data_IF_713339291728
#
_entry.id   IF_713339291728
#
_cell.length_a   1.000
_cell.length_b   1.000
_cell.length_c   1.000
_cell.angle_alpha   90.00
_cell.angle_beta   90.00
_cell.angle_gamma   90.00
#
_symmetry.space_group_name_H-M   'P 1'
#
loop_
_entity.id
_entity.type
_entity.pdbx_description
1 polymer ?
#
# COMPACT_ATOMS: atom_id res chain seq x y z
N UNK A 1 18.54 -52.74 17.00
CA UNK A 1 17.81 -53.46 15.63
C UNK A 1 18.70 -54.60 14.88
N UNK A 2 18.98 -53.31 13.47
CA UNK A 2 19.84 -54.11 12.56
C UNK A 2 20.72 -54.66 12.64
N UNK A 3 21.67 -53.90 13.35
CA UNK A 3 23.33 -54.35 14.24
C UNK A 3 23.20 -55.72 14.54
N UNK A 4 22.56 -55.87 15.79
CA UNK A 4 22.33 -57.45 16.19
C UNK A 4 21.96 -58.24 15.74
N UNK A 5 20.73 -57.92 14.26
CA UNK A 5 20.99 -59.46 13.75
C UNK A 5 21.80 -59.82 12.76
N UNK A 6 22.46 -58.34 12.68
CA UNK A 6 23.60 -59.02 11.66
C UNK A 6 24.52 -60.27 12.52
N UNK A 7 25.12 -59.35 13.78
CA UNK A 7 26.10 -59.99 14.52
C UNK A 7 25.88 -61.46 15.20
N UNK A 8 24.70 -61.65 15.52
CA UNK A 8 23.78 -62.90 15.53
C UNK A 8 23.84 -63.84 13.87
N UNK A 9 23.20 -63.69 13.32
CA UNK A 9 23.75 -64.35 11.81
C UNK A 9 25.55 -63.90 11.66
N UNK A 10 26.39 -63.66 11.75
CA UNK A 10 27.50 -64.01 11.70
C UNK A 10 28.23 -64.63 12.71
N UNK A 11 27.66 -64.61 13.96
CA UNK A 11 28.20 -65.70 14.90
C UNK A 11 27.41 -67.33 14.38
N UNK A 12 25.99 -67.30 14.05
CA UNK A 12 26.08 -68.48 13.57
C UNK A 12 26.59 -68.97 12.52
N UNK A 13 27.15 -67.73 11.20
CA UNK A 13 27.74 -68.54 9.90
C UNK A 13 29.04 -68.95 10.63
N UNK A 14 29.86 -67.98 12.01
CA UNK A 14 31.32 -68.92 12.37
C UNK A 14 30.80 -70.30 13.18
N UNK A 15 29.73 -70.52 13.75
CA UNK A 15 29.51 -71.47 14.50
C UNK A 15 29.85 -72.82 13.29
N UNK A 16 28.78 -72.64 12.49
CA UNK A 16 28.41 -73.48 11.58
C UNK A 16 29.84 -73.94 10.25
N UNK A 17 30.40 -73.04 10.07
CA UNK A 17 31.98 -73.19 9.61
C UNK A 17 32.71 -73.75 10.48
N UNK A 18 33.00 -73.81 11.47
CA UNK A 18 33.92 -74.10 12.54
C UNK A 18 33.32 -75.92 12.99
N UNK A 19 31.92 -75.86 12.87
CA UNK A 19 31.20 -77.23 12.77
C UNK A 19 32.23 -78.35 11.36
N UNK A 20 31.61 -77.52 9.93
CA UNK A 20 32.00 -78.17 9.08
C UNK A 20 33.37 -78.70 8.46
N UNK A 21 33.95 -77.22 9.28
CA UNK A 21 36.11 -77.43 9.33
C UNK A 21 36.31 -78.91 10.41
N UNK A 22 35.83 -79.05 11.02
CA UNK A 22 36.19 -80.08 12.04
C UNK A 22 36.55 -81.29 11.36
N UNK A 23 35.88 -81.90 10.61
CA UNK A 23 35.86 -83.49 10.24
C UNK A 23 36.44 -83.95 8.42
N UNK A 24 36.90 -83.00 8.15
CA UNK A 24 37.25 -82.88 6.88
C UNK A 24 38.71 -83.25 6.27
N UNK A 25 38.74 -84.96 6.03
CA UNK A 25 40.06 -85.14 5.33
C UNK A 25 40.38 -85.07 3.88
N UNK A 26 39.37 -84.84 3.53
CA UNK A 26 39.86 -83.69 1.72
C UNK A 26 41.03 -82.86 1.08
N UNK A 27 41.54 -83.70 0.72
CA UNK A 27 43.03 -82.26 -0.17
C UNK A 27 42.54 -81.92 -1.41
N UNK A 28 43.11 -80.75 -1.40
CA UNK A 28 43.41 -80.46 -3.01
C UNK A 28 44.88 -79.97 -3.21
N UNK A 29 44.38 -80.51 -4.39
CA UNK A 29 46.57 -80.79 -4.94
C UNK A 29 46.05 -79.66 -6.27
N UNK A 30 47.23 -78.50 -6.03
CA UNK A 30 47.42 -77.87 -7.09
C UNK A 30 48.35 -78.16 -7.99
N UNK A 31 48.18 -78.96 -9.48
CA UNK A 31 49.14 -79.01 -10.24
C UNK A 31 50.09 -78.07 -11.12
N UNK A 32 50.89 -77.54 -10.96
CA UNK A 32 51.75 -76.47 -11.86
C UNK A 32 53.78 -76.31 -12.33
N UNK A 33 53.45 -77.39 -13.26
CA UNK A 33 54.87 -78.26 -13.44
C UNK A 33 55.93 -77.21 -13.76
N UNK A 34 56.59 -77.84 -12.47
CA UNK A 34 57.29 -78.74 -12.27
C UNK A 34 56.54 -79.07 -10.79
N UNK A 35 56.32 -78.19 -10.09
CA UNK A 35 55.97 -77.90 -8.74
C UNK A 35 54.34 -78.89 -8.38
N UNK A 36 53.84 -79.40 -7.72
CA UNK A 36 52.53 -79.54 -7.20
C UNK A 36 52.60 -79.26 -5.65
N UNK A 37 51.32 -78.76 -5.44
CA UNK A 37 50.97 -78.11 -3.79
C UNK A 37 49.93 -78.81 -3.29
N UNK A 38 50.34 -79.80 -2.88
CA UNK A 38 49.09 -80.49 -1.91
C UNK A 38 48.57 -79.77 -0.75
N UNK A 39 47.22 -79.12 -0.52
CA UNK A 39 46.69 -78.47 0.94
C UNK A 39 45.17 -79.08 1.60
N UNK A 40 45.08 -78.86 2.63
CA UNK A 40 44.01 -79.84 3.30
C UNK A 40 43.21 -78.47 2.59
N UNK A 41 41.50 -79.15 2.03
CA UNK A 41 40.06 -78.58 1.41
C UNK A 41 40.02 -78.05 2.56
N UNK A 42 40.50 -77.21 3.94
CA UNK A 42 40.00 -76.28 4.66
C UNK A 42 40.75 -74.88 4.21
N UNK A 43 42.64 -75.65 4.31
CA UNK A 43 43.48 -74.56 3.92
C UNK A 43 42.96 -73.73 2.42
N UNK A 44 42.64 -74.78 1.57
CA UNK A 44 42.66 -74.14 0.60
C UNK A 44 41.11 -73.22 -0.15
N UNK A 45 40.17 -73.51 1.11
CA UNK A 45 38.86 -72.61 0.96
C UNK A 45 38.80 -71.41 1.84
N UNK A 46 39.82 -71.65 3.26
CA UNK A 46 39.87 -70.43 4.04
C UNK A 46 41.05 -69.14 2.85
N UNK A 47 41.85 -69.68 2.19
CA UNK A 47 42.51 -69.00 0.86
C UNK A 47 41.59 -68.35 0.40
N UNK A 48 40.72 -69.44 -0.48
CA UNK A 48 39.86 -68.70 -1.59
C UNK A 48 39.20 -67.57 -1.07
N UNK A 49 38.55 -67.57 0.25
CA UNK A 49 37.88 -66.69 1.01
C UNK A 49 38.56 -65.37 1.22
N UNK A 50 40.19 -65.41 1.73
CA UNK A 50 40.88 -64.56 2.12
C UNK A 50 40.98 -64.21 0.81
N UNK A 51 41.31 -64.18 -0.41
CA UNK A 51 41.39 -64.11 -1.47
C UNK A 51 40.60 -62.66 -2.54
N UNK A 52 39.13 -63.54 -1.96
CA UNK A 52 37.81 -62.91 -1.88
C UNK A 52 38.06 -61.70 -1.79
N UNK A 53 38.20 -61.47 -0.28
CA UNK A 53 37.84 -60.57 0.85
C UNK A 53 38.96 -59.39 -0.07
N UNK A 54 40.23 -59.93 0.39
CA UNK A 54 41.37 -59.03 -0.40
C UNK A 54 41.15 -58.43 -1.80
N UNK A 55 40.14 -58.88 -2.54
CA UNK A 55 40.03 -58.78 -3.93
C UNK A 55 38.74 -57.93 -4.21
N UNK A 56 37.95 -57.91 -3.06
CA UNK A 56 36.50 -56.87 -2.79
C UNK A 56 37.12 -55.69 -2.33
N UNK A 57 38.63 -55.85 -1.29
CA UNK A 57 38.41 -54.44 -0.25
C UNK A 57 39.15 -53.70 -1.65
N UNK A 58 40.43 -54.31 -2.57
CA UNK A 58 41.26 -54.38 -3.54
C UNK A 58 40.07 -52.92 -4.26
N UNK A 59 38.83 -53.84 -4.85
CA UNK A 59 37.96 -53.41 -5.89
C UNK A 59 37.14 -52.19 -5.51
N UNK A 60 36.59 -52.43 -3.89
CA UNK A 60 36.05 -51.17 -3.34
C UNK A 60 36.98 -49.99 -3.30
N UNK A 61 38.40 -50.27 -2.53
CA UNK A 61 39.61 -49.23 -2.44
C UNK A 61 39.47 -48.52 -4.23
N UNK A 62 39.67 -48.95 -5.08
CA UNK A 62 39.85 -48.48 -6.39
C UNK A 62 38.55 -47.44 -7.00
N UNK A 63 37.09 -48.20 -6.41
CA UNK A 63 35.87 -47.54 -6.75
C UNK A 63 36.02 -45.98 -5.86
N UNK A 64 36.48 -46.31 -4.25
CA UNK A 64 36.55 -44.92 -3.52
C UNK A 64 37.12 -43.93 -4.48
N UNK A 65 38.52 -44.63 -4.87
CA UNK A 65 39.28 -43.49 -5.72
C UNK A 65 39.03 -42.59 -6.73
N UNK A 66 38.16 -43.55 -7.34
CA UNK A 66 37.53 -42.77 -8.77
C UNK A 66 36.14 -42.40 -8.19
N UNK A 67 35.88 -42.60 -7.07
CA UNK A 67 34.93 -41.84 -6.74
C UNK A 67 34.50 -40.43 -5.92
N UNK A 68 35.96 -40.15 -5.71
CA UNK A 68 37.13 -38.85 -4.63
C UNK A 68 36.42 -38.06 -6.14
N UNK A 69 36.77 -37.31 -7.32
CA UNK A 69 37.00 -36.62 -7.83
C UNK A 69 34.88 -36.07 -8.37
N UNK A 70 34.30 -36.97 -8.55
CA UNK A 70 32.71 -36.38 -7.76
C UNK A 70 32.32 -35.91 -6.38
N UNK A 71 32.97 -36.14 -5.75
CA UNK A 71 32.69 -36.02 -4.32
C UNK A 71 33.26 -34.67 -3.93
N UNK A 72 34.55 -34.37 -4.36
CA UNK A 72 35.36 -33.29 -4.59
C UNK A 72 34.51 -32.14 -5.02
N UNK A 73 33.89 -32.53 -6.46
CA UNK A 73 33.02 -31.42 -7.26
C UNK A 73 31.80 -31.35 -6.32
N UNK A 74 31.24 -32.20 -5.69
CA UNK A 74 29.95 -31.77 -4.79
C UNK A 74 30.09 -31.01 -3.72
N UNK A 75 31.29 -31.28 -3.24
CA UNK A 75 31.87 -30.46 -2.00
C UNK A 75 32.39 -29.06 -2.43
N UNK A 76 33.07 -29.01 -3.49
CA UNK A 76 33.21 -27.49 -4.19
C UNK A 76 31.93 -26.85 -4.41
N UNK A 77 31.12 -27.05 -5.03
CA UNK A 77 29.70 -26.74 -5.45
C UNK A 77 28.72 -26.42 -4.17
N UNK A 78 28.68 -27.08 -3.07
CA UNK A 78 27.85 -27.16 -2.16
C UNK A 78 28.81 -26.05 -1.21
N UNK A 79 30.14 -25.82 -1.12
CA UNK A 79 31.12 -24.69 -0.34
C UNK A 79 30.97 -23.54 -1.48
N UNK A 80 30.69 -23.41 -2.51
CA UNK A 80 30.52 -22.04 -3.87
C UNK A 80 29.13 -21.35 -3.13
N UNK A 81 27.76 -21.90 -3.62
CA UNK A 81 26.66 -22.08 -3.09
C UNK A 81 26.90 -21.69 -1.96
N UNK A 82 27.27 -22.06 -0.52
CA UNK A 82 27.61 -21.11 0.63
C UNK A 82 27.84 -20.18 0.84
N UNK A 83 28.85 -19.92 0.41
CA UNK A 83 29.89 -18.62 -0.32
C UNK A 83 29.25 -17.53 -0.35
N UNK A 84 27.71 -17.84 -2.24
CA UNK A 84 27.57 -16.93 -2.49
C UNK A 84 26.30 -16.62 -1.74
N UNK A 85 25.65 -17.39 -0.48
CA UNK A 85 24.64 -17.30 -0.04
C UNK A 85 25.09 -16.25 1.54
N UNK A 86 26.26 -16.70 1.72
CA UNK A 86 26.55 -15.46 2.78
C UNK A 86 26.67 -14.53 2.77
N UNK A 87 27.57 -14.39 0.90
CA UNK A 87 27.69 -13.11 0.98
C UNK A 87 26.78 -11.77 0.96
N UNK A 88 25.58 -12.47 -0.17
CA UNK A 88 24.16 -12.17 -0.11
C UNK A 88 23.50 -11.78 1.61
N UNK A 89 23.69 -12.71 2.12
CA UNK A 89 23.64 -12.21 3.80
C UNK A 89 24.33 -11.21 3.91
N UNK A 90 25.51 -10.79 4.02
CA UNK A 90 26.31 -10.17 4.52
C UNK A 90 26.14 -8.53 3.55
N UNK A 91 25.84 -8.93 2.64
CA UNK A 91 24.90 -7.57 1.53
C UNK A 91 23.78 -6.61 1.99
N UNK A 92 22.92 -7.80 2.30
CA UNK A 92 21.75 -7.52 3.24
C UNK A 92 21.64 -7.04 4.32
N UNK A 93 22.47 -7.31 5.46
CA UNK A 93 23.53 -6.93 6.83
C UNK A 93 23.59 -5.54 6.52
N UNK A 94 24.49 -5.52 5.63
CA UNK A 94 25.24 -4.31 5.56
C UNK A 94 24.07 -2.91 4.64
N UNK A 95 23.36 -3.27 4.04
CA UNK A 95 22.05 -2.69 3.98
C UNK A 95 21.32 -2.12 4.79
N UNK A 96 20.77 -2.81 5.65
CA UNK A 96 19.73 -2.88 6.95
C UNK A 96 20.83 -1.88 7.86
N UNK A 97 21.86 -1.99 7.93
CA UNK A 97 22.59 -1.47 9.17
C UNK A 97 23.64 -0.16 8.16
N UNK A 98 22.45 0.50 7.39
CA UNK A 98 23.40 1.80 6.97
C UNK A 98 24.39 1.88 6.52
N UNK A 99 25.45 0.85 6.20
CA UNK A 99 26.88 0.41 5.72
C UNK A 99 26.78 0.65 4.14
N UNK A 100 25.95 1.71 3.23
CA UNK A 100 25.73 1.13 1.80
C UNK A 100 27.12 1.23 1.32
N UNK A 101 28.22 1.36 1.36
CA UNK A 101 29.54 1.31 0.53
C UNK A 101 29.85 -0.02 0.73
N UNK A 102 29.59 -0.60 2.07
CA UNK A 102 30.13 -1.96 2.43
C UNK A 102 29.16 -2.67 1.67
N UNK A 103 27.48 -2.83 1.66
CA UNK A 103 26.49 -3.55 0.90
C UNK A 103 26.84 -3.48 -0.41
N UNK A 104 26.99 -2.23 -0.79
CA UNK A 104 27.15 -2.38 -2.86
C UNK A 104 28.07 -3.62 -2.70
N UNK A 105 29.55 -3.13 -2.44
CA UNK A 105 30.61 -3.90 -2.74
C UNK A 105 30.41 -5.34 -2.24
N UNK A 106 29.92 -5.77 -1.32
CA UNK A 106 29.35 -7.13 -0.61
C UNK A 106 28.63 -7.64 -1.93
N UNK A 107 27.82 -6.99 -2.47
CA UNK A 107 27.05 -7.42 -3.35
C UNK A 107 27.32 -7.99 -5.18
N UNK A 108 28.72 -6.72 -5.13
CA UNK A 108 29.09 -6.35 -5.94
C UNK A 108 30.39 -7.78 -6.19
N UNK A 109 30.62 -7.95 -5.61
CA UNK A 109 31.44 -9.86 -4.91
C UNK A 109 30.45 -10.73 -5.52
N UNK A 110 29.57 -11.14 -4.73
CA UNK A 110 28.63 -11.87 -4.75
C UNK A 110 28.03 -12.14 -6.80
N UNK A 111 27.76 -10.78 -7.20
CA UNK A 111 27.48 -11.00 -8.21
C UNK A 111 28.80 -10.99 -9.67
N UNK A 112 29.87 -10.89 -9.08
CA UNK A 112 31.25 -11.41 -10.24
C UNK A 112 31.51 -12.90 -9.95
N UNK A 113 31.29 -13.30 -8.84
CA UNK A 113 31.38 -14.91 -8.39
C UNK A 113 30.45 -15.82 -9.20
N UNK A 114 29.01 -14.81 -9.08
CA UNK A 114 27.89 -15.99 -9.99
C UNK A 114 27.79 -15.79 -11.16
N UNK A 115 28.88 -14.53 -11.60
CA UNK A 115 29.01 -14.58 -13.26
C UNK A 115 30.15 -15.72 -14.02
N UNK A 116 31.20 -15.26 -12.93
CA UNK A 116 32.51 -16.65 -13.31
C UNK A 116 31.79 -17.88 -13.10
N UNK A 117 31.16 -18.47 -12.27
CA UNK A 117 30.44 -19.74 -12.10
C UNK A 117 29.24 -20.07 -13.23
N UNK A 118 28.88 -18.95 -13.68
CA UNK A 118 27.62 -18.93 -15.06
C UNK A 118 28.51 -19.27 -16.57
N UNK A 119 29.87 -18.84 -16.39
CA UNK A 119 30.79 -18.64 -17.13
C UNK A 119 31.56 -19.90 -17.40
N UNK A 120 31.44 -20.45 -16.65
CA UNK A 120 32.40 -21.82 -16.06
C UNK A 120 31.16 -23.38 -16.37
N UNK A 121 30.55 -22.84 -16.75
CA UNK A 121 29.04 -24.23 -17.18
C UNK A 121 28.86 -25.04 -15.81
N UNK A 122 29.36 -24.05 -14.63
CA UNK A 122 29.37 -24.47 -13.35
C UNK A 122 27.97 -23.93 -12.15
N UNK A 123 26.74 -23.49 -13.69
CA UNK A 123 25.58 -22.97 -13.28
C UNK A 123 25.12 -23.57 -12.21
N UNK A 124 24.96 -22.83 -10.72
CA UNK A 124 23.66 -22.89 -9.58
C UNK A 124 22.31 -23.29 -9.72
N UNK A 125 21.69 -23.87 -9.45
CA UNK A 125 20.23 -23.71 -9.55
C UNK A 125 19.33 -22.63 -9.24
N UNK A 126 20.02 -21.89 -8.33
CA UNK A 126 19.36 -21.18 -8.49
C UNK A 126 20.33 -19.66 -8.40
N UNK A 127 20.99 -19.43 -9.22
CA UNK A 127 22.22 -18.71 -9.63
C UNK A 127 21.61 -17.20 -9.84
N UNK A 128 21.28 -17.60 -10.97
CA UNK A 128 20.06 -16.33 -11.57
C UNK A 128 19.50 -15.71 -10.40
N UNK A 129 18.69 -15.72 -9.62
CA UNK A 129 18.21 -15.32 -8.81
C UNK A 129 19.12 -14.82 -7.48
N UNK A 130 19.92 -15.06 -7.63
CA UNK A 130 20.93 -14.88 -6.48
C UNK A 130 21.66 -13.51 -7.25
N UNK A 131 21.85 -13.64 -8.26
CA UNK A 131 22.65 -12.77 -8.91
C UNK A 131 21.62 -11.84 -9.26
N UNK A 132 20.27 -11.53 -9.24
CA UNK A 132 19.10 -10.34 -9.29
C UNK A 132 19.09 -9.88 -8.17
N UNK A 133 19.02 -10.72 -7.06
CA UNK A 133 18.71 -10.21 -5.92
C UNK A 133 19.92 -9.40 -5.27
N UNK A 134 21.39 -9.56 -5.62
CA UNK A 134 22.41 -9.08 -5.61
C UNK A 134 22.56 -7.81 -6.47
N UNK A 135 22.10 -7.38 -7.64
CA UNK A 135 21.94 -6.19 -8.81
C UNK A 135 20.84 -5.33 -7.68
N UNK A 136 19.86 -6.04 -7.07
CA UNK A 136 19.37 -5.21 -6.73
C UNK A 136 19.25 -4.15 -5.14
N UNK A 137 20.21 -4.89 -4.57
CA UNK A 137 20.58 -4.85 -3.14
C UNK A 137 22.01 -3.85 -3.42
N UNK A 138 22.87 -3.98 -4.61
CA UNK A 138 23.89 -3.13 -5.11
C UNK A 138 23.43 -2.02 -5.92
N UNK A 139 21.82 -1.70 -6.00
CA UNK A 139 20.94 -1.00 -6.69
C UNK A 139 20.35 0.14 -5.77
N UNK A 140 19.92 -0.55 -4.47
CA UNK A 140 19.50 -0.02 -3.26
C UNK A 140 20.29 0.81 -2.54
N UNK A 141 21.81 0.10 -2.34
CA UNK A 141 22.89 1.04 -1.69
C UNK A 141 23.39 2.22 -2.59
N UNK A 142 23.43 1.73 -3.94
CA UNK A 142 23.36 2.59 -5.09
C UNK A 142 22.55 3.97 -4.50
N UNK A 143 21.04 3.78 -4.70
CA UNK A 143 20.07 4.94 -4.49
C UNK A 143 20.51 5.80 -2.99
N UNK A 144 20.70 4.80 -1.75
CA UNK A 144 20.74 5.41 -0.20
C UNK A 144 22.12 6.14 -0.69
N UNK A 145 22.82 5.57 -1.49
CA UNK A 145 24.06 7.18 -1.99
C UNK A 145 23.80 8.19 -2.97
N UNK A 146 22.88 8.06 -3.52
CA UNK A 146 22.50 9.08 -4.39
C UNK A 146 22.83 9.15 -6.02
N UNK A 147 23.42 7.70 -6.11
CA UNK A 147 24.40 7.38 -7.04
C UNK A 147 23.33 6.71 -8.07
N UNK A 148 22.30 7.79 -8.76
CA UNK A 148 21.21 7.42 -9.64
C UNK A 148 22.22 6.71 -11.19
N UNK A 149 22.83 6.66 -11.58
CA UNK A 149 23.47 5.80 -12.78
C UNK A 149 23.79 4.93 -12.81
N UNK A 150 24.15 4.15 -11.08
CA UNK A 150 25.06 2.93 -11.16
C UNK A 150 23.81 2.18 -10.56
N UNK A 151 22.71 2.63 -9.76
CA UNK A 151 21.31 2.39 -9.50
C UNK A 151 20.45 1.78 -10.85
N UNK A 152 20.67 2.87 -11.79
CA UNK A 152 19.30 2.48 -12.93
C UNK A 152 20.31 1.14 -13.57
N UNK A 153 21.88 1.24 -13.74
CA UNK A 153 22.51 0.06 -14.30
C UNK A 153 22.67 -1.20 -13.92
N UNK A 154 22.46 -1.40 -12.64
CA UNK A 154 22.04 -2.02 -11.66
C UNK A 154 20.36 -2.92 -11.35
N UNK A 155 19.61 -2.25 -11.75
CA UNK A 155 18.74 -2.14 -11.84
C UNK A 155 18.13 -3.09 -13.05
N UNK A 156 18.75 -2.39 -14.71
CA UNK A 156 18.26 -2.40 -15.83
C UNK A 156 19.20 -4.23 -15.66
N UNK A 157 20.35 -4.09 -15.11
CA UNK A 157 21.20 -5.71 -15.03
C UNK A 157 20.34 -6.63 -14.08
N UNK A 158 19.65 -6.62 -13.05
CA UNK A 158 18.62 -7.48 -12.79
C UNK A 158 17.45 -7.75 -13.41
N UNK A 159 16.94 -6.92 -14.22
CA UNK A 159 16.02 -6.99 -15.27
C UNK A 159 16.40 -7.90 -16.45
N UNK A 160 17.69 -7.76 -16.76
CA UNK A 160 18.65 -8.37 -18.33
C UNK A 160 18.42 -9.93 -17.44
N UNK A 161 18.63 -10.40 -16.47
CA UNK A 161 19.07 -11.39 -15.68
C UNK A 161 18.22 -12.36 -15.28
N UNK A 162 16.90 -11.67 -15.05
CA UNK A 162 15.68 -12.38 -15.02
C UNK A 162 15.16 -12.77 -16.23
N UNK A 163 15.23 -11.84 -17.30
CA UNK A 163 14.32 -11.78 -18.46
C UNK A 163 14.93 -13.50 -19.52
N UNK A 164 16.28 -13.55 -19.15
CA UNK A 164 16.74 -14.61 -19.61
C UNK A 164 16.54 -15.72 -19.49
N UNK A 165 16.67 -15.99 -18.44
CA UNK A 165 15.65 -17.12 -17.75
C UNK A 165 14.35 -17.40 -18.28
N UNK A 166 13.49 -16.47 -17.98
CA UNK A 166 12.38 -16.53 -18.63
C UNK A 166 12.10 -16.83 -19.92
N UNK A 167 12.90 -16.66 -20.76
CA UNK A 167 13.38 -17.20 -22.10
C UNK A 167 13.79 -18.45 -22.24
N UNK A 168 14.30 -18.82 -21.65
CA UNK A 168 15.24 -20.33 -21.95
C UNK A 168 14.71 -21.27 -21.83
N UNK A 169 12.96 -21.68 -21.43
CA UNK A 169 12.11 -22.42 -21.14
C UNK A 169 12.14 -23.48 -21.93
N UNK A 170 12.91 -24.28 -22.42
CA UNK A 170 13.13 -25.49 -23.17
C UNK A 170 12.92 -27.13 -22.84
N UNK A 171 13.41 -27.21 -21.31
CA UNK A 171 14.26 -28.32 -21.33
C UNK A 171 13.58 -29.66 -20.23
N UNK A 172 12.51 -28.93 -19.24
CA UNK A 172 11.87 -29.88 -18.05
C UNK A 172 10.41 -29.39 -17.91
N UNK A 173 9.45 -29.88 -17.32
CA UNK A 173 8.35 -29.43 -17.46
C UNK A 173 7.86 -29.05 -16.13
N UNK A 174 8.59 -29.86 -15.19
CA UNK A 174 8.38 -29.51 -13.71
C UNK A 174 9.19 -28.49 -13.02
N UNK A 175 10.70 -28.61 -13.23
CA UNK A 175 11.69 -27.61 -12.69
C UNK A 175 11.61 -26.49 -13.64
N UNK A 176 11.19 -26.35 -14.38
CA UNK A 176 11.26 -24.85 -15.07
C UNK A 176 10.00 -24.07 -14.62
N UNK A 177 8.87 -24.60 -14.12
CA UNK A 177 8.19 -24.24 -13.91
C UNK A 177 7.98 -23.60 -12.15
N UNK A 178 8.90 -23.96 -11.43
CA UNK A 178 9.10 -23.27 -10.09
C UNK A 178 10.40 -22.23 -9.83
N UNK A 179 11.54 -22.60 -10.85
CA UNK A 179 11.89 -21.25 -11.44
C UNK A 179 11.51 -20.11 -12.32
N UNK A 180 10.38 -20.33 -13.20
CA UNK A 180 9.69 -19.03 -14.25
C UNK A 180 9.19 -18.20 -12.67
N UNK A 181 8.45 -19.28 -11.91
CA UNK A 181 7.66 -18.22 -10.99
C UNK A 181 8.56 -17.55 -10.02
N UNK A 182 9.47 -18.21 -9.39
CA UNK A 182 10.73 -17.57 -8.49
C UNK A 182 11.32 -16.24 -9.27
N UNK A 183 11.52 -16.54 -10.91
CA UNK A 183 12.04 -15.50 -11.49
C UNK A 183 11.04 -14.83 -12.14
N UNK A 184 9.89 -14.70 -11.89
CA UNK A 184 8.56 -13.59 -12.36
C UNK A 184 8.69 -12.81 -10.99
N UNK A 185 8.58 -13.63 -9.67
CA UNK A 185 8.83 -12.63 -8.51
C UNK A 185 9.99 -11.82 -8.36
N UNK A 186 11.05 -11.86 -8.62
CA UNK A 186 11.93 -11.38 -8.36
C UNK A 186 11.76 -9.98 -9.60
N UNK A 187 11.12 -10.28 -10.36
CA UNK A 187 11.36 -9.23 -11.48
C UNK A 187 10.24 -8.47 -10.98
N UNK A 188 9.17 -8.74 -10.17
CA UNK A 188 8.13 -7.71 -10.07
C UNK A 188 8.32 -7.04 -8.74
N UNK A 189 9.74 -7.44 -8.17
CA UNK A 189 10.08 -7.01 -7.14
C UNK A 189 11.23 -5.98 -7.63
N UNK A 190 11.62 -6.41 -8.43
CA UNK A 190 12.52 -5.31 -8.87
C UNK A 190 12.03 -4.04 -9.63
N UNK A 191 11.08 -4.38 -10.31
CA UNK A 191 9.68 -3.40 -10.89
C UNK A 191 9.32 -2.38 -9.76
N UNK A 192 8.70 -2.81 -8.74
CA UNK A 192 8.05 -1.82 -7.58
C UNK A 192 9.32 -1.16 -6.86
N UNK A 193 10.68 -1.73 -6.91
CA UNK A 193 11.32 -1.28 -6.06
C UNK A 193 11.80 0.29 -7.14
N UNK A 194 11.84 -0.08 -8.59
CA UNK A 194 12.45 0.83 -9.53
C UNK A 194 11.44 2.12 -9.56
N UNK A 195 9.86 1.85 -9.12
CA UNK A 195 8.73 2.61 -9.18
C UNK A 195 8.74 3.65 -7.61
N UNK A 196 9.34 2.91 -6.71
CA UNK A 196 9.59 3.64 -5.00
C UNK A 196 10.93 4.68 -5.48
N UNK A 197 12.29 4.52 -6.10
CA UNK A 197 13.14 4.89 -6.14
C UNK A 197 12.89 6.07 -7.24
N UNK A 198 11.78 5.93 -7.91
CA UNK A 198 11.37 7.49 -9.06
C UNK A 198 10.46 7.98 -8.05
N UNK A 199 9.87 7.89 -6.99
CA UNK A 199 8.60 8.68 -6.31
C UNK A 199 9.83 9.39 -5.12
N UNK A 200 10.84 8.18 -4.84
CA UNK A 200 12.02 9.11 -3.33
C UNK A 200 12.90 10.26 -4.17
N UNK A 201 12.51 10.14 -5.47
CA UNK A 201 13.39 11.12 -6.21
C UNK A 201 12.48 12.02 -6.88
N UNK A 202 11.54 12.34 -6.72
CA UNK A 202 10.41 13.13 -6.63
C UNK A 202 9.86 13.25 -8.16
N UNK A 203 10.16 12.10 -8.84
CA UNK A 203 10.02 12.43 -10.25
C UNK A 203 8.34 11.68 -10.48
N UNK A 204 7.27 12.44 -10.27
CA UNK A 204 6.17 12.02 -10.62
C UNK A 204 5.49 11.65 -11.85
N UNK A 205 6.34 11.92 -12.80
CA UNK A 205 6.12 11.27 -14.52
C UNK A 205 6.38 9.68 -14.43
N UNK A 206 7.91 9.58 -13.92
CA UNK A 206 8.50 8.71 -14.15
C UNK A 206 7.62 7.51 -13.16
N UNK A 207 7.90 7.75 -12.33
CA UNK A 207 7.05 6.93 -10.94
C UNK A 207 5.72 6.92 -11.62
N UNK A 208 4.95 7.42 -11.73
CA UNK A 208 3.39 7.20 -12.65
C UNK A 208 3.81 5.92 -13.62
N UNK A 209 4.25 6.05 -14.42
CA UNK A 209 4.55 5.16 -16.03
C UNK A 209 4.84 4.00 -15.18
N UNK A 210 6.05 3.82 -14.23
CA UNK A 210 6.34 2.25 -13.58
C UNK A 210 5.40 1.91 -12.97
N UNK A 211 4.64 3.03 -12.26
CA UNK A 211 3.60 1.89 -12.13
C UNK A 211 2.73 1.61 -12.62
N UNK A 212 2.15 2.33 -14.06
CA UNK A 212 1.29 1.81 -14.94
C UNK A 212 2.18 0.21 -15.62
N UNK A 213 3.02 0.12 -15.69
CA UNK A 213 3.78 -0.95 -16.18
C UNK A 213 3.93 -2.13 -15.42
N UNK A 214 3.25 -1.92 -14.37
CA UNK A 214 3.17 -3.03 -13.47
C UNK A 214 2.38 -3.89 -13.39
N UNK A 215 2.37 -5.51 -13.54
CA UNK A 215 2.04 -7.10 -13.70
C UNK A 215 0.73 -6.46 -12.90
N UNK A 216 -0.77 -6.78 -13.10
CA UNK A 216 -2.23 -6.81 -12.71
C UNK A 216 -1.88 -7.35 -11.36
N UNK A 217 -1.49 -8.72 -10.97
CA UNK A 217 -1.24 -9.54 -9.63
C UNK A 217 -0.15 -8.24 -8.82
N UNK A 218 0.72 -7.26 -9.16
CA UNK A 218 1.37 -6.72 -8.35
C UNK A 218 0.58 -5.15 -8.00
N UNK A 219 0.31 -4.25 -8.75
CA UNK A 219 -0.60 -3.71 -8.87
C UNK A 219 -1.68 -3.61 -7.73
N UNK A 220 -2.48 -4.60 -7.59
CA UNK A 220 -3.28 -5.10 -6.35
C UNK A 220 -2.70 -5.20 -4.95
N UNK A 221 -1.03 -5.56 -4.77
CA UNK A 221 -0.68 -6.05 -3.52
C UNK A 221 -0.50 -4.55 -3.01
N UNK A 222 -0.80 -4.72 -1.69
CA UNK A 222 -1.03 -3.53 -0.81
C UNK A 222 -0.22 -2.12 -0.58
N UNK A 223 1.38 -2.79 -0.88
CA UNK A 223 2.34 -2.33 -1.18
C UNK A 223 2.80 -1.30 -2.32
N UNK A 224 1.96 -2.01 -3.40
CA UNK A 224 1.92 -1.11 -4.54
C UNK A 224 0.89 0.12 -4.64
N UNK A 225 -0.34 -0.53 -3.99
CA UNK A 225 -1.51 0.44 -4.00
C UNK A 225 -1.03 1.77 -2.98
N UNK A 226 -0.61 1.32 -2.02
CA UNK A 226 -0.23 2.32 -1.00
C UNK A 226 1.14 3.08 -1.55
N UNK A 227 2.27 2.44 -2.67
CA UNK A 227 2.49 3.21 -3.29
C UNK A 227 2.00 4.43 -4.43
N UNK A 228 0.90 3.55 -5.13
CA UNK A 228 0.46 4.18 -5.92
C UNK A 228 -0.68 5.67 -5.52
N UNK A 229 -1.14 5.76 -4.12
CA UNK A 229 -1.59 6.67 -3.54
C UNK A 229 -0.73 7.80 -3.43
N UNK A 230 0.49 7.28 -2.95
CA UNK A 230 1.90 8.45 -2.71
C UNK A 230 2.16 9.10 -4.01
N UNK A 231 2.11 8.08 -5.06
CA UNK A 231 2.57 8.56 -6.06
C UNK A 231 1.61 9.73 -7.12
N UNK A 232 0.52 9.35 -6.99
CA UNK A 232 -0.30 10.01 -7.44
C UNK A 232 -0.81 11.60 -6.66
N UNK A 233 -0.68 11.59 -5.36
CA UNK A 233 -0.45 12.60 -4.70
C UNK A 233 0.45 13.45 -5.06
N UNK A 234 1.99 13.10 -5.09
CA UNK A 234 3.10 13.84 -5.95
C UNK A 234 2.73 14.41 -7.73
N UNK A 235 1.94 13.34 -8.29
CA UNK A 235 1.32 14.09 -9.78
C UNK A 235 0.36 14.99 -9.73
N UNK A 236 -0.02 15.52 -8.37
CA UNK A 236 -1.41 16.25 -8.41
C UNK A 236 -2.25 15.58 -9.46
N UNK A 237 -2.67 14.57 -9.37
CA UNK A 237 -3.65 13.81 -9.79
C UNK A 237 -4.89 12.90 -8.27
N UNK A 238 -5.72 14.13 -7.77
CA UNK A 238 -6.61 13.62 -6.90
C UNK A 238 -7.61 12.87 -7.16
N UNK A 239 -8.21 12.71 -8.05
CA UNK A 239 -8.87 11.48 -8.56
C UNK A 239 -8.53 10.28 -8.87
N UNK A 240 -7.32 10.13 -9.31
CA UNK A 240 -6.60 8.73 -9.48
C UNK A 240 -6.63 8.34 -7.79
N UNK A 241 -5.95 9.07 -6.83
CA UNK A 241 -6.18 9.02 -5.33
C UNK A 241 -7.06 8.65 -5.00
N UNK A 242 -8.21 9.04 -4.88
CA UNK A 242 -9.30 8.68 -4.59
C UNK A 242 -9.71 7.11 -4.80
N UNK A 243 -9.26 6.49 -6.10
CA UNK A 243 -9.88 5.61 -6.49
C UNK A 243 -8.85 4.34 -5.99
N UNK A 244 -7.37 4.78 -5.67
CA UNK A 244 -6.67 4.00 -5.01
C UNK A 244 -6.51 3.97 -3.63
N UNK A 245 -7.45 5.07 -2.68
CA UNK A 245 -7.62 5.08 -1.38
C UNK A 245 -9.20 4.43 -1.31
N UNK A 246 -10.36 4.51 -2.17
CA UNK A 246 -11.08 3.49 -2.46
C UNK A 246 -10.72 2.01 -2.02
N UNK A 247 -9.88 1.69 -2.73
CA UNK A 247 -9.85 0.09 -2.78
C UNK A 247 -8.86 -0.27 -1.73
N UNK A 248 -7.99 0.87 -1.17
CA UNK A 248 -7.60 0.35 -0.08
C UNK A 248 -8.10 0.13 1.16
N UNK A 249 -9.12 1.19 1.18
CA UNK A 249 -10.41 1.04 2.39
C UNK A 249 -10.79 -0.56 1.99
N UNK A 250 -11.38 -0.84 0.98
CA UNK A 250 -11.73 -2.40 0.87
C UNK A 250 -11.21 -3.54 1.61
N UNK A 251 -9.58 -3.22 2.06
CA UNK A 251 -8.61 -3.86 2.16
C UNK A 251 -8.10 -3.51 3.52
N UNK A 252 -8.89 -2.93 3.99
CA UNK A 252 -8.37 -2.57 5.57
C UNK A 252 -7.09 -2.14 5.74
N UNK A 253 -6.22 -1.10 4.70
CA UNK A 253 -4.94 -0.87 4.88
C UNK A 253 -4.71 0.50 5.95
N UNK A 254 -5.98 0.93 6.28
CA UNK A 254 -5.80 2.01 7.10
C UNK A 254 -7.13 2.09 8.17
N UNK A 255 -6.81 2.76 9.38
CA UNK A 255 -8.39 2.59 10.45
C UNK A 255 -9.25 3.41 9.13
N UNK A 256 -10.64 2.87 9.66
CA UNK A 256 -11.80 3.69 9.14
C UNK A 256 -11.57 5.69 9.50
N UNK A 257 -11.13 5.63 10.79
CA UNK A 257 -10.95 7.21 10.92
C UNK A 257 -10.03 8.28 10.17
N UNK A 258 -8.66 7.34 9.46
CA UNK A 258 -7.76 7.69 9.28
C UNK A 258 -8.13 7.32 7.13
N UNK A 259 -8.76 6.69 6.48
CA UNK A 259 -9.30 6.54 5.51
C UNK A 259 -10.49 7.67 5.59
N UNK A 260 -11.51 8.19 6.10
CA UNK A 260 -12.25 9.31 6.21
C UNK A 260 -11.29 10.69 6.14
N UNK A 261 -10.41 10.93 7.26
CA UNK A 261 -9.51 12.09 6.50
C UNK A 261 -8.83 12.33 5.73
N UNK A 262 -8.38 11.26 5.10
CA UNK A 262 -7.75 11.20 3.43
C UNK A 262 -8.76 11.03 2.13
N UNK A 263 -10.10 11.08 2.28
CA UNK A 263 -11.36 11.08 1.61
C UNK A 263 -11.49 12.25 1.26
N UNK A 264 -11.34 12.73 3.01
CA UNK A 264 -11.81 14.13 2.85
C UNK A 264 -10.73 15.27 2.39
N UNK A 265 -9.87 15.14 2.69
CA UNK A 265 -8.58 15.71 2.30
C UNK A 265 -8.75 16.05 0.71
N UNK A 266 -8.72 14.70 -0.15
CA UNK A 266 -8.55 14.84 -1.35
C UNK A 266 -9.91 15.21 -2.30
N UNK A 267 -11.21 14.63 -1.62
CA UNK A 267 -12.33 15.56 -2.25
C UNK A 267 -12.39 17.22 -2.01
N UNK A 268 -11.83 17.31 -1.34
CA UNK A 268 -11.32 18.78 -0.98
C UNK A 268 -10.04 19.66 -2.42
N UNK A 269 -9.33 18.71 -2.13
CA UNK A 269 -8.25 18.37 -3.31
C UNK A 269 -9.21 18.97 -4.75
N UNK A 270 -10.13 17.95 -4.86
CA UNK A 270 -10.36 17.89 -6.03
C UNK A 270 -11.86 19.21 -6.84
N UNK A 271 -11.92 19.18 -5.39
CA UNK A 271 -13.42 20.29 -5.41
C UNK A 271 -12.94 21.64 -5.91
N UNK A 272 -11.30 22.33 -5.44
CA UNK A 272 -10.89 23.03 -5.15
C UNK A 272 -10.01 23.28 -6.89
N UNK A 273 -9.55 22.13 -7.53
CA UNK A 273 -8.68 22.05 -8.50
C UNK A 273 -9.82 22.13 -10.04
N UNK A 274 -11.49 22.03 -9.65
CA UNK A 274 -12.00 22.75 -10.45
C UNK A 274 -12.27 24.31 -10.91
N UNK A 275 -11.81 24.55 -12.18
CA UNK A 275 -12.08 26.22 -12.61
C UNK A 275 -13.10 26.70 -13.35
N UNK A 276 -13.90 25.96 -13.67
CA UNK A 276 -15.09 26.01 -14.55
C UNK A 276 -16.40 25.34 -13.81
N UNK A 277 -17.42 25.77 -14.11
CA UNK A 277 -19.01 25.09 -13.69
C UNK A 277 -18.66 23.39 -14.27
N UNK A 278 -18.63 22.90 -15.25
CA UNK A 278 -18.12 22.34 -16.26
C UNK A 278 -17.34 21.44 -15.70
N UNK A 279 -16.07 21.21 -15.28
CA UNK A 279 -15.03 20.74 -14.33
C UNK A 279 -15.69 20.75 -13.15
N UNK A 280 -16.37 21.27 -12.24
CA UNK A 280 -17.05 21.24 -11.20
C UNK A 280 -17.74 20.48 -11.32
N UNK A 281 -18.78 20.10 -12.54
CA UNK A 281 -20.09 19.11 -12.01
C UNK A 281 -19.22 17.91 -12.60
N UNK A 282 -18.15 17.34 -13.43
CA UNK A 282 -17.69 16.35 -13.84
C UNK A 282 -16.67 15.68 -12.62
N UNK A 283 -16.17 16.65 -12.16
CA UNK A 283 -15.52 16.62 -10.86
C UNK A 283 -16.68 16.04 -9.59
N UNK A 284 -18.01 16.51 -9.61
CA UNK A 284 -18.81 16.19 -8.59
C UNK A 284 -19.47 14.83 -8.97
N UNK A 285 -19.59 14.28 -10.28
CA UNK A 285 -20.46 13.61 -10.61
C UNK A 285 -19.18 12.32 -10.92
N UNK A 286 -18.03 12.15 -10.45
CA UNK A 286 -16.58 11.42 -10.25
C UNK A 286 -16.73 10.75 -9.00
N UNK A 287 -17.39 11.62 -7.99
CA UNK A 287 -17.56 11.40 -6.64
C UNK A 287 -18.42 10.45 -6.29
N UNK A 288 -18.17 9.47 -5.45
CA UNK A 288 -19.33 8.33 -5.13
C UNK A 288 -20.88 8.49 -3.78
N UNK A 289 -21.13 8.15 -4.17
CA UNK A 289 -22.74 8.52 -3.36
C UNK A 289 -21.88 9.20 -2.23
N UNK A 290 -21.34 8.20 -0.90
CA UNK A 290 -20.79 8.57 0.39
C UNK A 290 -20.23 9.35 0.30
N UNK A 291 -19.25 9.97 -0.37
CA UNK A 291 -18.54 11.16 -0.64
C UNK A 291 -19.12 12.50 -1.57
N UNK A 292 -20.39 12.08 -1.71
CA UNK A 292 -20.86 13.64 -1.95
C UNK A 292 -21.95 13.71 -0.40
N UNK A 293 -22.18 12.80 0.03
CA UNK A 293 -23.28 13.15 1.08
C UNK A 293 -22.68 13.87 2.41
N UNK A 294 -20.90 14.22 2.28
CA UNK A 294 -19.84 14.85 3.31
C UNK A 294 -20.41 16.04 3.30
N UNK A 295 -21.00 17.02 4.64
CA UNK A 295 -21.10 17.61 4.62
C UNK A 295 -20.11 18.88 4.03
N UNK A 296 -18.56 18.52 4.34
CA UNK A 296 -17.24 19.19 4.06
C UNK A 296 -17.37 19.16 2.23
N UNK A 297 -17.57 18.34 1.46
CA UNK A 297 -17.78 18.19 0.59
C UNK A 297 -18.84 18.90 -0.22
N UNK A 298 -19.67 18.45 0.19
CA UNK A 298 -21.32 19.48 -0.06
C UNK A 298 -21.15 21.37 -0.16
N UNK A 299 -21.07 21.45 1.03
CA UNK A 299 -20.12 22.59 1.35
C UNK A 299 -19.24 23.70 0.47
N UNK A 300 -18.57 22.68 0.16
CA UNK A 300 -17.02 23.50 -0.53
C UNK A 300 -17.39 23.41 -2.52
N UNK A 301 -18.35 22.44 -2.40
CA UNK A 301 -18.65 22.74 -3.38
C UNK A 301 -19.58 23.83 -4.59
N UNK A 302 -20.69 24.22 -3.55
CA UNK A 302 -21.75 25.42 -2.66
C UNK A 302 -21.01 26.52 -3.46
N UNK A 303 -20.21 26.63 -2.85
CA UNK A 303 -18.84 27.56 -1.98
C UNK A 303 -18.39 28.00 -3.77
N UNK A 304 -17.92 27.11 -3.97
CA UNK A 304 -16.62 27.13 -5.70
C UNK A 304 -17.85 27.21 -6.64
N UNK A 305 -19.00 26.57 -6.89
CA UNK A 305 -20.11 26.56 -7.82
C UNK A 305 -20.69 28.21 -7.71
N UNK A 306 -20.81 28.88 -6.43
CA UNK A 306 -21.33 30.17 -6.23
C UNK A 306 -20.10 31.43 -6.66
N UNK A 307 -18.98 30.99 -6.70
CA UNK A 307 -17.53 32.01 -7.02
C UNK A 307 -17.84 31.83 -8.75
N UNK A 308 -17.61 30.72 -8.87
CA UNK A 308 -17.59 30.59 -10.25
C UNK A 308 -19.03 30.98 -11.28
N UNK A 309 -20.18 31.45 -10.69
CA UNK A 309 -21.26 31.93 -10.99
C UNK A 309 -21.24 33.28 -11.02
N UNK A 310 -20.43 34.07 -10.42
CA UNK A 310 -20.08 34.99 -10.71
C UNK A 310 -20.14 36.17 -11.61
N UNK A 311 -21.05 36.17 -12.99
CA UNK A 311 -21.36 36.79 -14.15
C UNK A 311 -22.10 35.75 -15.15
N UNK A 312 -22.17 34.64 -15.06
CA UNK A 312 -22.46 33.97 -16.22
C UNK A 312 -23.68 33.11 -15.81
N UNK A 313 -24.37 33.36 -14.63
CA UNK A 313 -26.15 32.68 -14.18
C UNK A 313 -26.62 33.82 -14.22
N UNK A 314 -27.51 34.16 -15.28
CA UNK A 314 -28.31 34.96 -14.85
C UNK A 314 -29.69 34.78 -14.34
N UNK A 315 -29.89 33.29 -14.19
CA UNK A 315 -31.04 32.94 -14.05
C UNK A 315 -31.17 31.90 -12.55
N UNK A 316 -29.98 31.89 -12.18
CA UNK A 316 -29.47 31.07 -10.95
C UNK A 316 -29.69 29.74 -11.06
N UNK A 317 -29.48 28.72 -12.17
CA UNK A 317 -29.59 27.57 -12.13
C UNK A 317 -28.62 26.83 -11.66
N UNK A 318 -27.63 27.44 -11.99
CA UNK A 318 -26.71 26.59 -11.00
C UNK A 318 -26.91 26.62 -9.30
N UNK A 319 -27.52 27.40 -8.89
CA UNK A 319 -27.79 27.57 -7.52
C UNK A 319 -28.85 26.44 -7.23
N UNK A 320 -29.66 26.33 -7.87
CA UNK A 320 -30.86 25.22 -8.08
C UNK A 320 -29.94 23.74 -7.71
N UNK A 321 -28.93 23.72 -8.12
CA UNK A 321 -28.32 22.69 -8.09
C UNK A 321 -27.62 22.16 -6.93
N UNK A 322 -27.37 23.47 -6.64
CA UNK A 322 -26.37 23.54 -5.08
C UNK A 322 -27.48 23.00 -4.09
N UNK A 323 -28.15 23.77 -4.05
CA UNK A 323 -29.70 23.59 -3.08
C UNK A 323 -30.27 22.05 -3.17
N UNK A 324 -29.61 21.12 -3.92
CA UNK A 324 -30.27 19.52 -4.06
C UNK A 324 -28.83 19.15 -3.38
N UNK A 325 -27.52 19.63 -3.74
CA UNK A 325 -26.59 18.66 -3.32
C UNK A 325 -26.33 19.48 -1.29
N UNK A 326 -26.90 20.28 -0.88
CA UNK A 326 -27.29 20.83 0.59
C UNK A 326 -28.29 19.99 1.06
N UNK A 327 -29.31 19.33 0.66
CA UNK A 327 -30.62 18.83 0.81
C UNK A 327 -29.83 18.02 2.13
N UNK A 328 -28.91 16.91 1.79
CA UNK A 328 -28.63 15.80 2.71
C UNK A 328 -27.75 16.45 4.17
N UNK A 329 -27.05 17.24 3.87
CA UNK A 329 -26.45 18.26 4.60
C UNK A 329 -26.91 18.97 5.20
N UNK A 330 -28.17 19.64 5.38
CA UNK A 330 -28.88 20.07 5.62
C UNK A 330 -29.42 19.18 6.81
N UNK A 331 -29.86 18.23 6.43
CA UNK A 331 -30.76 17.19 7.30
C UNK A 331 -29.26 16.98 8.46
N UNK A 332 -28.68 16.33 8.24
CA UNK A 332 -27.31 15.94 9.03
C UNK A 332 -27.12 17.46 9.84
N UNK A 333 -26.97 17.97 9.64
CA UNK A 333 -26.21 19.09 10.28
C UNK A 333 -27.55 20.12 11.59
N UNK A 334 -28.44 20.05 10.89
CA UNK A 334 -30.15 20.71 11.45
C UNK A 334 -30.39 19.75 12.51
N UNK A 335 -30.77 18.17 12.30
CA UNK A 335 -31.00 17.56 13.44
C UNK A 335 -29.90 17.80 14.46
N UNK A 336 -31.18 17.56 16.17
CA UNK A 336 -30.08 18.18 16.85
C UNK A 336 -29.52 17.07 17.23
N UNK A 337 -28.16 17.03 17.53
CA UNK A 337 -26.93 16.36 18.45
C UNK A 337 -28.27 15.47 19.17
N UNK A 338 -27.23 14.06 18.90
CA UNK A 338 -27.90 12.82 19.60
C UNK A 338 -28.15 13.02 21.31
N UNK A 339 -28.93 12.47 21.64
CA UNK A 339 -29.07 12.98 23.06
C UNK A 339 -28.45 12.27 23.59
N UNK A 340 -27.66 13.51 24.90
CA UNK A 340 -26.52 13.42 25.68
C UNK A 340 -25.67 11.78 26.72
N UNK A 341 -26.99 11.15 26.46
CA UNK A 341 -26.68 9.45 26.41
C UNK A 341 -25.87 8.95 25.43
N UNK A 342 -25.77 9.37 24.42
CA UNK A 342 -24.99 9.04 23.48
C UNK A 342 -23.29 9.12 23.67
N UNK A 343 -23.38 10.55 23.84
CA UNK A 343 -22.01 11.46 23.97
C UNK A 343 -21.57 10.69 25.27
N UNK A 344 -21.83 10.12 26.19
CA UNK A 344 -21.27 9.50 26.96
C UNK A 344 -20.42 8.35 26.60
N UNK A 345 -20.43 8.03 25.85
CA UNK A 345 -19.71 6.77 25.00
C UNK A 345 -18.49 6.81 24.12
N UNK A 346 -18.01 8.33 23.92
CA UNK A 346 -16.86 9.11 22.94
C UNK A 346 -15.83 9.33 24.19
N UNK A 347 -14.59 9.53 23.85
CA UNK A 347 -13.52 10.54 24.36
C UNK A 347 -14.07 12.23 23.98
N UNK A 348 -13.94 12.32 25.25
CA UNK A 348 -13.92 13.42 25.44
C UNK A 348 -13.35 14.89 24.70
N UNK A 349 -11.78 14.51 24.18
CA UNK A 349 -11.65 15.05 23.24
C UNK A 349 -12.11 14.65 21.54
N UNK A 350 -12.28 13.66 21.05
CA UNK A 350 -13.08 13.58 20.29
C UNK A 350 -14.40 14.33 20.01
N UNK A 351 -15.31 14.07 21.07
CA UNK A 351 -16.44 14.95 20.97
C UNK A 351 -16.30 16.40 21.54
N UNK A 352 -15.47 17.21 21.74
CA UNK A 352 -14.75 18.48 21.64
C UNK A 352 -14.53 18.98 20.23
N UNK A 353 -13.33 18.19 19.58
CA UNK A 353 -13.31 18.62 18.24
C UNK A 353 -14.46 18.38 17.41
N UNK A 354 -15.02 17.17 17.37
CA UNK A 354 -16.37 17.15 16.48
C UNK A 354 -17.42 18.13 16.27
N UNK A 355 -17.57 18.61 18.01
CA UNK A 355 -18.59 19.68 17.82
C UNK A 355 -18.24 20.92 17.70
N UNK A 356 -16.69 21.45 17.59
CA UNK A 356 -16.08 22.81 16.90
C UNK A 356 -16.04 22.86 15.77
N UNK A 357 -15.99 21.65 14.61
CA UNK A 357 -15.83 21.56 13.49
C UNK A 357 -17.45 21.34 13.32
N UNK A 358 -18.33 20.88 14.00
CA UNK A 358 -20.00 20.92 13.20
C UNK A 358 -20.39 22.58 13.52
N UNK A 359 -19.72 22.59 14.44
CA UNK A 359 -20.68 24.43 14.53
C UNK A 359 -19.78 24.83 13.02
N UNK A 360 -18.74 24.86 12.76
CA UNK A 360 -17.97 25.56 11.79
C UNK A 360 -18.69 25.30 10.47
N UNK A 361 -19.47 24.14 10.55
CA UNK A 361 -19.84 23.55 9.31
C UNK A 361 -21.03 24.07 9.24
N UNK A 362 -21.73 24.38 10.05
CA UNK A 362 -23.28 25.22 10.23
C UNK A 362 -23.25 26.74 9.61
N UNK A 363 -22.14 26.92 10.08
CA UNK A 363 -21.94 28.82 10.28
C UNK A 363 -21.05 28.80 8.48
N UNK A 364 -20.24 27.94 7.68
CA UNK A 364 -20.53 27.79 6.76
C UNK A 364 -22.09 27.86 5.67
N UNK A 365 -22.72 26.58 6.07
CA UNK A 365 -23.75 26.59 5.34
C UNK A 365 -24.96 27.70 5.49
N UNK A 366 -24.98 28.29 6.78
CA UNK A 366 -25.79 29.89 6.81
C UNK A 366 -25.28 30.30 5.83
N UNK A 367 -24.14 31.15 6.02
CA UNK A 367 -23.29 31.82 4.95
C UNK A 367 -23.73 31.73 3.81
N UNK A 368 -23.61 30.35 2.89
CA UNK A 368 -23.48 29.78 1.40
C UNK A 368 -24.98 29.87 1.26
N UNK A 369 -26.53 29.63 2.07
CA UNK A 369 -27.23 30.00 2.09
C UNK A 369 -28.17 31.67 1.89
N UNK A 370 -27.33 32.20 2.97
CA UNK A 370 -27.53 33.82 2.61
C UNK A 370 -27.00 34.02 1.05
N UNK A 371 -25.71 33.74 1.03
CA UNK A 371 -25.21 34.55 -0.46
C UNK A 371 -25.89 33.97 -1.65
N UNK A 372 -26.42 32.62 -1.23
CA UNK A 372 -27.27 31.86 -2.58
C UNK A 372 -28.63 32.73 -2.64
N UNK A 373 -29.35 32.89 -2.17
CA UNK A 373 -30.50 33.60 -1.46
C UNK A 373 -30.68 35.30 -1.90
N UNK A 374 -28.85 35.75 -2.38
CA UNK A 374 -28.75 36.74 -2.87
C UNK A 374 -29.09 37.02 -3.89
N UNK A 375 -28.81 36.24 -4.83
CA UNK A 375 -29.39 35.87 -6.39
C UNK A 375 -30.35 34.77 -6.84
N UNK A 376 -30.84 34.33 -5.74
CA UNK A 376 -32.43 33.20 -5.77
C UNK A 376 -33.06 33.44 -5.07
N UNK A 377 -34.26 33.87 -4.79
CA UNK A 377 -35.17 33.54 -3.83
C UNK A 377 -35.21 32.35 -3.44
N UNK A 378 -35.63 32.17 -2.37
CA UNK A 378 -36.09 30.32 -1.63
C UNK A 378 -36.98 29.76 -2.23
N UNK A 379 -37.00 28.29 -3.29
CA UNK A 379 -38.01 27.92 -3.09
C UNK A 379 -38.90 27.91 -2.05
N UNK A 380 -40.60 27.60 -2.01
CA UNK A 380 -41.35 27.17 -1.11
C UNK A 380 -40.76 25.39 -0.50
N UNK A 381 -39.88 24.27 -1.13
CA UNK A 381 -39.60 23.77 0.05
C UNK A 381 -38.52 24.21 0.65
N UNK A 382 -37.25 24.63 0.31
CA UNK A 382 -36.30 25.07 0.97
C UNK A 382 -36.93 25.99 2.55
N UNK A 383 -37.94 26.89 1.81
CA UNK A 383 -38.58 27.94 2.98
C UNK A 383 -38.81 27.03 4.39
N UNK A 384 -39.77 26.14 3.60
CA UNK A 384 -40.60 24.90 4.79
C UNK A 384 -39.74 24.45 5.51
N UNK A 385 -38.55 24.02 4.96
CA UNK A 385 -37.01 23.43 5.70
C UNK A 385 -36.49 24.03 6.75
N UNK A 386 -36.37 25.21 6.36
CA UNK A 386 -35.80 26.62 6.98
C UNK A 386 -36.92 26.77 8.64
N UNK A 387 -38.06 26.74 8.38
CA UNK A 387 -39.17 27.35 8.61
C UNK A 387 -39.29 26.24 9.89
N UNK A 388 -39.57 24.71 9.48
CA UNK A 388 -39.49 23.77 10.70
C UNK A 388 -38.18 23.42 11.12
N UNK A 389 -37.19 23.79 10.66
CA UNK A 389 -36.17 24.01 11.70
C UNK A 389 -35.90 25.00 13.01
N UNK A 390 -36.67 25.71 12.62
CA UNK A 390 -36.56 27.24 13.37
C UNK A 390 -37.29 27.09 14.48
N UNK A 391 -38.66 25.94 14.26
CA UNK A 391 -39.93 25.66 15.27
C UNK A 391 -39.29 24.67 15.66
N UNK A 392 -38.66 23.90 15.28
CA UNK A 392 -38.00 22.68 16.30
C UNK A 392 -36.93 22.97 16.86
N UNK A 393 -36.00 23.92 16.77
CA UNK A 393 -34.79 24.52 17.63
C UNK A 393 -35.18 26.50 17.99
N UNK A 394 -36.00 26.77 18.54
CA UNK A 394 -36.16 27.60 18.75
C UNK A 394 -35.18 28.93 19.63
N UNK A 395 -34.06 27.71 20.02
CA UNK A 395 -33.00 28.77 20.83
C UNK A 395 -31.62 28.13 20.05
N UNK A 396 -31.57 28.24 18.64
CA UNK A 396 -30.35 28.31 17.59
C UNK A 396 -29.80 29.39 17.53
N UNK A 397 -29.06 30.31 17.39
CA UNK A 397 -29.11 31.41 16.68
C UNK A 397 -28.55 31.62 15.10
N UNK A 398 -28.18 30.80 14.87
CA UNK A 398 -27.88 30.35 13.65
C UNK A 398 -28.80 29.77 12.80
N UNK A 399 -30.02 29.50 12.94
CA UNK A 399 -31.20 29.16 12.62
C UNK A 399 -32.00 30.35 12.31
N UNK A 400 -32.31 31.09 13.74
CA UNK A 400 -32.98 32.44 13.50
C UNK A 400 -32.38 33.34 12.74
N UNK A 401 -31.00 33.68 12.27
CA UNK A 401 -30.65 34.71 11.40
C UNK A 401 -31.01 34.27 9.94
N UNK A 402 -30.48 33.07 9.42
CA UNK A 402 -31.03 32.32 8.32
C UNK A 402 -32.93 32.61 8.12
N UNK A 403 -33.50 32.36 9.07
CA UNK A 403 -34.97 32.67 8.82
C UNK A 403 -35.65 33.89 8.28
N UNK A 404 -34.54 34.61 9.24
CA UNK A 404 -34.78 36.61 9.48
C UNK A 404 -34.13 37.21 8.20
N UNK A 405 -33.04 36.42 7.81
CA UNK A 405 -32.78 36.59 6.53
C UNK A 405 -33.58 36.31 5.10
N UNK A 406 -33.85 35.32 5.08
CA UNK A 406 -35.30 34.86 4.26
C UNK A 406 -36.44 35.30 3.84
N UNK A 407 -37.02 35.99 5.40
CA UNK A 407 -38.07 36.81 5.54
C UNK A 407 -37.80 37.93 4.86
N UNK A 408 -36.19 38.71 5.11
CA UNK A 408 -36.21 39.38 4.46
C UNK A 408 -36.54 40.07 2.77
N UNK A 409 -36.11 38.58 2.58
CA UNK A 409 -36.00 38.56 1.04
C UNK A 409 -37.09 38.52 0.31
N UNK A 410 -38.24 37.50 1.14
CA UNK A 410 -39.70 37.90 0.87
C UNK A 410 -40.50 38.43 0.84
N UNK A 411 -39.84 40.01 1.86
CA UNK A 411 -41.21 41.07 2.20
C UNK A 411 -41.59 41.24 3.09
N UNK A 412 -41.11 40.04 4.26
CA UNK A 412 -42.07 39.76 5.36
C UNK A 412 -40.80 40.66 6.26
N UNK A 413 -41.23 42.14 6.16
CA UNK A 413 -40.74 42.89 7.16
C UNK A 413 -40.80 42.86 8.74
N UNK A 414 -41.70 42.52 9.37
CA UNK A 414 -41.97 42.16 10.71
C UNK A 414 -41.44 41.51 11.35
N UNK A 415 -41.33 39.83 10.59
CA UNK A 415 -41.05 38.72 11.14
C UNK A 415 -39.68 39.03 10.97
N UNK A 416 -38.73 39.47 9.83
CA UNK A 416 -37.47 39.48 9.56
C UNK A 416 -36.64 40.27 11.01
N UNK A 417 -37.64 41.67 11.40
CA UNK A 417 -36.73 42.09 12.84
C UNK A 417 -36.69 41.17 13.59
N UNK A 418 -38.27 41.22 13.88
CA UNK A 418 -38.02 40.25 15.19
C UNK A 418 -37.19 38.79 15.30
N UNK A 419 -37.39 37.86 14.25
CA UNK A 419 -36.18 36.84 13.92
C UNK A 419 -34.48 37.62 14.07
N UNK A 420 -34.19 38.30 13.50
CA UNK A 420 -33.30 38.90 13.36
C UNK A 420 -32.29 39.67 14.70
N UNK A 421 -33.19 40.26 15.46
CA UNK A 421 -33.45 41.14 16.86
C UNK A 421 -32.81 39.65 17.91
N UNK A 422 -33.66 38.59 17.59
CA UNK A 422 -33.56 37.55 18.10
C UNK A 422 -32.25 36.55 18.34
N UNK A 423 -31.76 36.55 17.17
CA UNK A 423 -30.37 35.74 16.55
C UNK A 423 -29.65 36.59 17.69
N UNK A 424 -29.47 38.18 17.79
CA UNK A 424 -28.10 38.96 17.76
C UNK A 424 -28.43 38.77 19.38
N UNK A 425 -29.10 38.50 20.20
CA UNK A 425 -28.99 37.85 21.38
C UNK A 425 -27.99 36.85 21.89
N UNK A 426 -27.98 35.92 21.16
CA UNK A 426 -27.20 34.22 21.25
C UNK A 426 -26.39 33.97 20.02
N UNK A 427 -26.25 34.97 19.26
CA UNK A 427 -25.36 34.84 18.43
C UNK A 427 -23.55 35.59 18.77
N UNK A 428 -22.38 34.32 19.05
CA UNK A 428 -21.49 34.34 19.16
C UNK A 428 -20.35 34.96 18.34
N UNK A 429 -20.65 34.57 16.57
CA UNK A 429 -19.36 34.66 15.83
C UNK A 429 -19.53 36.47 15.46
N UNK A 430 -18.85 37.55 15.40
CA UNK A 430 -18.86 38.81 15.40
C UNK A 430 -19.07 38.69 13.71
N UNK A 431 -18.52 39.08 13.31
CA UNK A 431 -18.66 38.95 11.38
C UNK A 431 -20.40 38.24 10.90
N UNK A 432 -20.71 37.42 11.72
CA UNK A 432 -22.37 37.19 11.19
C UNK A 432 -23.62 37.98 12.82
N UNK A 433 -22.72 38.72 13.41
CA UNK A 433 -23.70 39.81 13.99
C UNK A 433 -23.64 41.11 13.69
N UNK A 434 -22.30 41.03 12.91
CA UNK A 434 -22.09 42.29 12.14
C UNK A 434 -23.06 42.59 10.90
N UNK A 435 -23.22 41.37 9.93
CA UNK A 435 -24.56 41.13 9.00
C UNK A 435 -25.63 41.10 9.51
N UNK A 436 -26.18 40.91 10.89
CA UNK A 436 -27.23 40.46 11.17
C UNK A 436 -27.63 42.05 11.46
N UNK A 437 -26.80 43.06 12.29
CA UNK A 437 -26.65 44.76 12.00
C UNK A 437 -27.27 45.44 11.09
N UNK A 438 -26.38 44.94 9.97
CA UNK A 438 -26.24 45.28 8.10
C UNK A 438 -28.09 45.38 7.74
N UNK A 439 -28.32 43.73 8.20
CA UNK A 439 -29.76 43.36 7.34
C UNK A 439 -30.64 44.12 8.24
N UNK A 440 -30.66 44.73 9.47
CA UNK A 440 -31.55 45.50 10.34
C UNK A 440 -31.48 46.64 9.83
N UNK A 441 -29.95 47.47 9.30
CA UNK A 441 -29.94 48.72 9.07
C UNK A 441 -30.68 49.13 7.88
N UNK A 442 -30.11 47.60 6.79
CA UNK A 442 -31.25 47.43 5.71
C UNK A 442 -32.73 47.60 5.54
N UNK A 443 -33.38 47.13 6.68
CA UNK A 443 -34.70 46.75 7.10
C UNK A 443 -35.60 48.17 7.55
N UNK A 444 -34.38 49.08 8.10
CA UNK A 444 -35.05 50.34 9.23
C UNK A 444 -34.90 51.07 7.86
N UNK A 445 -34.06 51.06 6.86
CA UNK A 445 -33.90 52.25 5.77
C UNK A 445 -35.36 52.43 4.63
N UNK A 446 -35.46 50.86 4.87
CA UNK A 446 -37.16 50.39 3.54
C UNK A 446 -38.27 50.89 4.67
N UNK A 447 -38.33 51.41 5.45
CA UNK A 447 -39.51 51.44 6.41
C UNK A 447 -39.24 53.06 6.46
N UNK A 448 -38.74 53.96 6.38
CA UNK A 448 -38.03 55.48 6.76
C UNK A 448 -37.85 55.51 7.95
N UNK A 449 -37.27 54.72 8.98
CA UNK A 449 -36.65 54.77 10.05
C UNK A 449 -35.34 55.37 10.23
N UNK A 450 -35.18 56.26 9.85
CA UNK A 450 -32.93 56.80 10.04
C UNK A 450 -32.82 56.92 11.18
N UNK A 451 -33.60 56.93 12.46
CA UNK A 451 -32.95 56.60 13.71
C UNK A 451 -32.17 55.17 14.08
N UNK A 452 -33.25 54.26 14.06
CA UNK A 452 -32.94 52.83 13.99
C UNK A 452 -31.79 52.86 12.76
N UNK A 453 -31.67 52.84 11.84
CA UNK A 453 -31.34 52.64 10.76
C UNK A 453 -29.76 53.18 11.02
N UNK A 454 -29.45 54.38 11.31
CA UNK A 454 -28.37 54.71 12.31
C UNK A 454 -27.78 54.05 13.29
N UNK A 455 -28.28 53.87 13.92
CA UNK A 455 -28.37 53.07 15.77
C UNK A 455 -27.47 51.82 14.89
N UNK A 456 -28.02 50.65 13.63
CA UNK A 456 -27.97 49.61 13.33
C UNK A 456 -26.48 49.48 12.43
N UNK A 457 -26.36 51.04 11.83
CA UNK A 457 -25.49 51.18 11.05
C UNK A 457 -24.20 50.99 11.81
N UNK A 458 -24.03 52.01 12.99
CA UNK A 458 -23.04 52.05 14.91
C UNK A 458 -23.28 50.58 14.84
N UNK A 459 -23.70 49.85 15.39
CA UNK A 459 -23.54 49.15 15.98
C UNK A 459 -22.95 47.86 15.26
N UNK A 460 -23.23 47.95 13.75
CA UNK A 460 -22.19 47.40 12.53
C UNK A 460 -20.73 47.15 12.56
N UNK A 461 -20.60 48.57 13.12
CA UNK A 461 -19.24 48.94 12.74
C UNK A 461 -18.49 48.94 14.05
N UNK A 462 -19.05 49.21 15.07
CA UNK A 462 -18.59 48.32 16.31
C UNK A 462 -18.06 47.18 16.69
N UNK A 463 -18.97 46.49 15.65
CA UNK A 463 -18.35 44.98 15.79
C UNK A 463 -18.21 44.25 14.37
#
# INVERSE_FOLDING_TARGET
>A
MRSLVWLLFLFALAVGAALFLADNAGMVTVFWPPYRFDMSANFAALALLLAFVLLHAVLRGLAMLLDMPAQARRWRRKHQERAQQQGLLDAMAHWTAGRYLRGRKAAEIVIEQTRSLMRDEQALPLSIRIMALAHLLAAECAHALQDRARRDEHAQAAMEAVAGELAGSGDSVNRGAVRMRDAQEVREGVQLRMARWAYEDRDAQTALRRMDELPQGVARRLAALRLRLRVTRLAGKPLAALETVRLLSKHRAFSDTATQVIVRGLVSEVLRDAHDQTQLLQAWEALEPAERELPEAALQAGERMLALGEGTDKGGSAFTRVLRWLEPVWEQLVRPALPASAIASMSAASVVQGAATASALRLRLVLLLERGFDRMPPDAAWLGRIETAQMTNPGDPLLQYLAGVTCMRLSLWGKAQQLLKQSLTQLKDEGLRRRAWVALARLAEQREDPQAALEAWKQAALG
#
